data_IF_781238698439
#
_entry.id   IF_781238698439
#
_cell.length_a   1.000
_cell.length_b   1.000
_cell.length_c   1.000
_cell.angle_alpha   90.00
_cell.angle_beta   90.00
_cell.angle_gamma   90.00
#
_symmetry.space_group_name_H-M   'P 1'
#
loop_
_entity.id
_entity.type
_entity.pdbx_description
1 polymer ?
#
# COMPACT_ATOMS: atom_id res chain seq x y z
N UNK A 1 -2.09 5.58 20.99
CA UNK A 1 -2.07 6.45 19.62
C UNK A 1 -2.25 5.40 18.49
N UNK A 2 -3.30 5.68 18.22
CA UNK A 2 -4.52 4.81 17.00
C UNK A 2 -3.66 4.66 15.52
N UNK A 3 -3.39 5.60 14.97
CA UNK A 3 -2.74 5.94 13.34
C UNK A 3 -1.67 6.83 13.33
N UNK A 4 -0.86 6.19 12.85
CA UNK A 4 0.20 6.83 12.85
C UNK A 4 1.21 6.63 11.28
N UNK A 5 1.59 7.19 11.06
CA UNK A 5 2.79 7.06 9.79
C UNK A 5 3.61 6.31 9.49
N UNK A 6 3.94 5.33 8.65
CA UNK A 6 5.21 4.54 8.30
C UNK A 6 6.19 4.82 8.94
N UNK A 7 6.83 6.56 9.60
CA UNK A 7 7.83 6.92 9.84
C UNK A 7 8.01 7.23 11.15
N UNK A 8 6.70 7.23 11.70
CA UNK A 8 6.15 7.42 13.34
C UNK A 8 6.54 6.34 13.75
N UNK A 9 5.97 5.01 13.13
CA UNK A 9 5.73 3.77 13.12
C UNK A 9 7.21 3.02 13.55
N UNK A 10 8.14 3.60 12.85
CA UNK A 10 9.41 3.81 12.56
C UNK A 10 10.13 4.00 13.82
N UNK A 11 9.91 5.05 13.82
CA UNK A 11 11.04 5.75 14.74
C UNK A 11 10.42 5.05 16.45
N UNK A 12 9.47 4.85 16.72
CA UNK A 12 8.69 4.13 17.72
C UNK A 12 8.99 2.76 18.42
N UNK A 13 9.61 1.91 16.94
CA UNK A 13 9.88 0.52 17.27
C UNK A 13 11.28 0.55 16.93
N UNK A 14 11.92 1.43 17.05
CA UNK A 14 13.76 1.63 16.70
C UNK A 14 13.49 1.06 15.28
N UNK A 15 13.05 0.92 14.66
CA UNK A 15 13.47 0.42 13.15
C UNK A 15 14.15 1.62 12.27
N UNK A 16 15.19 1.71 11.91
CA UNK A 16 15.84 2.61 11.33
C UNK A 16 15.92 3.15 10.04
N UNK A 17 14.70 2.06 9.19
CA UNK A 17 14.76 2.22 7.64
C UNK A 17 13.50 2.06 7.68
N UNK A 18 12.87 3.52 6.38
CA UNK A 18 11.39 3.06 5.92
C UNK A 18 11.16 2.30 5.10
N UNK A 19 12.42 1.81 4.94
CA UNK A 19 11.77 0.19 4.05
C UNK A 19 11.95 -0.78 4.72
N UNK A 20 11.88 -1.01 5.66
CA UNK A 20 11.56 -1.98 6.65
C UNK A 20 10.18 -2.06 7.04
N UNK A 21 9.22 -3.24 7.53
CA UNK A 21 8.33 -3.45 8.15
C UNK A 21 8.57 -3.78 9.57
N UNK A 22 8.10 -2.13 10.17
CA UNK A 22 8.14 -2.14 12.25
C UNK A 22 7.44 -3.02 12.46
N UNK A 23 6.69 -3.97 11.70
CA UNK A 23 5.54 -5.04 12.57
C UNK A 23 6.62 -6.39 12.58
N UNK A 24 7.20 -6.89 11.85
CA UNK A 24 8.09 -7.81 11.78
C UNK A 24 9.24 -8.11 11.48
N UNK A 25 10.02 -6.82 11.50
CA UNK A 25 11.09 -6.18 11.22
C UNK A 25 11.81 -6.74 9.27
N UNK A 26 10.48 -7.58 8.33
CA UNK A 26 11.29 -7.81 7.33
C UNK A 26 11.60 -6.32 6.21
N UNK A 27 12.69 -7.31 5.34
CA UNK A 27 13.30 -5.85 4.59
C UNK A 27 12.78 -6.51 3.35
N UNK A 28 12.68 -5.51 2.30
CA UNK A 28 12.45 -5.87 0.90
C UNK A 28 12.85 -6.68 0.02
N UNK A 29 14.01 -7.84 0.72
CA UNK A 29 13.64 -8.86 -0.22
C UNK A 29 12.91 -10.14 0.63
N UNK A 30 12.87 -10.09 1.70
CA UNK A 30 11.93 -10.65 2.31
C UNK A 30 10.43 -10.57 2.13
N UNK A 31 9.83 -9.45 1.17
CA UNK A 31 8.57 -9.11 1.43
C UNK A 31 7.92 -10.14 0.34
N UNK A 32 8.74 -10.51 -0.86
CA UNK A 32 8.19 -11.15 -1.46
C UNK A 32 7.40 -13.25 -1.27
N UNK A 33 8.52 -13.33 -0.02
CA UNK A 33 8.35 -14.30 0.52
C UNK A 33 7.46 -14.94 1.49
N UNK A 34 6.39 -15.25 1.05
CA UNK A 34 4.83 -14.72 1.34
C UNK A 34 4.67 -16.24 2.65
N UNK A 35 5.38 -17.63 2.36
CA UNK A 35 4.94 -18.26 3.50
C UNK A 35 6.18 -18.42 4.74
N UNK A 36 7.25 -17.63 4.32
CA UNK A 36 7.65 -17.01 5.96
C UNK A 36 7.19 -16.03 6.96
N UNK A 37 6.36 -16.99 7.48
CA UNK A 37 6.19 -16.77 9.24
C UNK A 37 7.31 -15.70 9.71
N UNK A 38 7.19 -14.41 10.12
CA UNK A 38 7.91 -13.42 10.83
C UNK A 38 7.07 -13.18 12.34
N UNK A 39 7.89 -13.53 13.32
CA UNK A 39 7.20 -13.50 14.78
C UNK A 39 7.32 -11.58 14.51
N UNK A 40 6.02 -11.16 15.07
CA UNK A 40 5.32 -10.20 15.38
C UNK A 40 5.51 -8.93 16.28
N UNK A 41 6.38 -8.18 16.12
CA UNK A 41 6.57 -7.28 17.32
C UNK A 41 5.31 -6.79 18.34
N UNK A 42 5.31 -6.84 19.29
CA UNK A 42 4.21 -6.69 20.23
C UNK A 42 3.26 -5.38 20.17
N UNK A 43 4.58 -4.67 20.37
CA UNK A 43 4.86 -3.20 20.25
C UNK A 43 4.23 -2.06 19.15
N UNK A 44 4.63 -2.81 17.80
CA UNK A 44 4.03 -2.11 16.66
C UNK A 44 3.01 -2.78 16.61
N UNK A 45 2.35 -3.82 16.84
CA UNK A 45 0.71 -3.74 16.78
C UNK A 45 -0.49 -2.62 17.53
N UNK A 46 -0.05 -1.71 18.52
CA UNK A 46 -0.42 -0.85 18.65
C UNK A 46 -0.59 0.36 17.86
N UNK A 47 0.79 0.30 16.90
CA UNK A 47 0.48 1.45 15.85
C UNK A 47 0.01 1.60 14.94
N UNK A 48 -1.96 1.56 14.91
CA UNK A 48 -2.24 1.35 14.15
C UNK A 48 -2.40 1.95 12.38
N UNK A 49 -3.03 1.45 11.43
CA UNK A 49 -2.81 2.02 9.98
C UNK A 49 -3.49 2.85 9.74
N UNK A 50 -2.95 4.55 9.38
CA UNK A 50 -3.44 5.18 8.26
C UNK A 50 -3.92 5.00 6.88
N UNK A 51 -5.22 4.73 6.68
CA UNK A 51 -6.07 3.98 5.72
C UNK A 51 -5.59 5.40 4.37
N UNK A 52 -5.75 6.50 4.63
CA UNK A 52 -4.94 7.82 3.82
C UNK A 52 -3.30 7.52 3.38
N UNK A 53 -3.02 7.15 4.33
CA UNK A 53 -1.86 6.94 3.91
C UNK A 53 -1.53 5.87 3.36
N UNK A 54 -1.77 4.74 3.51
CA UNK A 54 -2.50 3.40 2.94
C UNK A 54 -2.17 3.43 1.47
N UNK A 55 -3.36 4.24 1.34
CA UNK A 55 -3.91 4.07 -0.17
C UNK A 55 -2.94 5.14 -0.81
N UNK A 56 -2.20 6.30 -0.89
CA UNK A 56 -1.09 7.33 -1.24
C UNK A 56 -0.08 6.27 -1.48
N UNK A 57 0.50 5.11 -0.54
CA UNK A 57 1.61 4.65 -0.77
C UNK A 57 1.55 3.46 -1.65
N UNK A 58 0.31 2.55 -1.44
CA UNK A 58 0.11 1.68 -2.67
C UNK A 58 -0.51 2.50 -4.17
N UNK A 59 -0.58 3.03 -4.47
CA UNK A 59 -1.18 4.31 -5.21
C UNK A 59 0.15 4.05 -5.87
N UNK A 60 1.28 5.15 -5.69
CA UNK A 60 2.83 5.42 -5.84
C UNK A 60 3.52 3.76 -5.93
N UNK A 61 3.76 3.28 -5.24
CA UNK A 61 3.80 1.85 -5.33
C UNK A 61 3.15 0.92 -6.78
N UNK A 62 2.36 1.08 -6.88
CA UNK A 62 1.48 0.28 -7.92
C UNK A 62 2.30 1.45 -9.83
N UNK A 63 2.20 2.68 -9.41
CA UNK A 63 3.14 3.38 -10.35
C UNK A 63 4.29 3.53 -10.57
N UNK A 64 5.16 2.99 -9.65
CA UNK A 64 6.75 2.64 -9.87
C UNK A 64 6.88 1.16 -10.16
N UNK A 65 6.15 0.29 -9.68
CA UNK A 65 6.10 -0.51 -10.57
C UNK A 65 5.66 -0.83 -12.36
N UNK A 66 4.51 0.10 -12.71
CA UNK A 66 4.15 0.37 -13.81
C UNK A 66 5.20 0.85 -14.67
N UNK A 67 6.21 2.02 -14.04
CA UNK A 67 7.17 2.21 -14.96
C UNK A 67 8.37 1.55 -15.14
N UNK A 68 8.61 0.61 -13.69
CA UNK A 68 9.61 -0.58 -14.54
C UNK A 68 8.76 -1.78 -15.37
N UNK A 69 7.58 -1.73 -15.72
CA UNK A 69 7.71 -2.96 -16.46
C UNK A 69 7.91 -3.11 -17.55
N UNK A 70 8.74 -2.26 -18.54
CA UNK A 70 9.48 -2.90 -19.64
C UNK A 70 10.72 -3.03 -19.62
N UNK A 71 11.24 -2.98 -18.81
CA UNK A 71 12.59 -3.22 -18.01
C UNK A 71 12.67 -4.34 -17.07
N UNK A 72 11.66 -4.27 -16.28
CA UNK A 72 11.83 -5.69 -15.27
C UNK A 72 12.59 -5.91 -14.17
N UNK A 73 13.31 -4.40 -14.08
CA UNK A 73 14.57 -4.31 -13.20
C UNK A 73 14.06 -3.67 -11.84
N UNK A 74 14.49 -4.14 -10.40
CA UNK A 74 14.51 -3.32 -9.69
C UNK A 74 15.30 -2.38 -8.98
N UNK A 75 16.31 -3.38 -8.75
CA UNK A 75 17.70 -2.89 -7.60
C UNK A 75 18.25 -2.92 -8.65
N UNK A 76 18.63 -3.86 -9.43
CA UNK A 76 19.56 -4.38 -10.33
C UNK A 76 20.05 -2.80 -10.96
N UNK A 77 21.71 -2.45 -11.35
CA UNK A 77 21.90 -1.35 -11.98
C UNK A 77 21.34 -1.17 -13.15
N UNK A 78 20.75 0.02 -13.59
CA UNK A 78 20.07 0.01 -15.11
C UNK A 78 20.92 0.79 -16.19
N UNK A 79 21.23 0.61 -17.45
CA UNK A 79 21.77 1.05 -18.25
C UNK A 79 21.35 2.28 -18.79
N UNK A 80 21.78 3.45 -19.60
CA UNK A 80 20.96 4.63 -19.92
C UNK A 80 19.90 4.76 -20.60
N UNK A 81 20.17 3.38 -21.77
CA UNK A 81 18.79 3.23 -22.46
C UNK A 81 18.00 3.15 -21.46
N UNK A 82 17.87 1.76 -20.93
CA UNK A 82 16.83 1.23 -19.90
C UNK A 82 16.58 2.57 -19.11
N UNK A 83 16.89 3.31 -18.63
CA UNK A 83 16.10 4.61 -17.44
C UNK A 83 15.48 5.67 -18.76
N UNK A 84 15.98 5.79 -19.99
CA UNK A 84 15.30 6.20 -20.67
C UNK A 84 13.75 5.60 -21.04
N UNK A 85 14.00 4.55 -20.65
CA UNK A 85 12.87 3.73 -21.36
C UNK A 85 11.76 4.01 -20.27
N UNK A 86 11.91 3.35 -19.01
CA UNK A 86 11.51 4.20 -17.94
C UNK A 86 10.83 5.09 -17.74
N UNK A 87 11.73 6.30 -17.86
CA UNK A 87 11.39 7.51 -18.23
C UNK A 87 10.32 7.90 -19.24
N UNK A 88 10.71 7.36 -20.14
CA UNK A 88 9.26 7.53 -21.07
C UNK A 88 7.82 6.55 -20.96
N UNK A 89 8.19 5.54 -20.30
CA UNK A 89 6.70 4.90 -20.04
C UNK A 89 6.10 5.71 -18.92
N UNK A 90 6.89 6.32 -18.03
CA UNK A 90 6.50 7.60 -16.89
C UNK A 90 5.70 8.67 -17.46
N UNK A 91 6.36 9.51 -18.48
CA UNK A 91 5.41 10.03 -19.33
C UNK A 91 4.10 9.87 -20.03
N UNK A 92 4.36 8.62 -20.87
CA UNK A 92 3.36 7.67 -21.64
C UNK A 92 2.57 7.68 -20.40
N UNK A 93 2.08 7.12 -19.18
CA UNK A 93 1.39 7.25 -18.15
C UNK A 93 0.47 8.58 -17.62
N UNK A 94 1.74 9.45 -16.93
CA UNK A 94 1.06 10.66 -17.10
C UNK A 94 0.52 11.14 -18.15
N UNK A 95 0.76 11.53 -19.40
CA UNK A 95 0.20 11.76 -20.51
C UNK A 95 -1.40 11.55 -20.32
N UNK A 96 -1.54 9.71 -20.64
CA UNK A 96 -2.66 9.07 -20.53
C UNK A 96 -3.50 9.48 -19.91
N UNK A 97 -3.01 9.22 -18.06
CA UNK A 97 -3.80 9.86 -17.06
C UNK A 97 -4.69 11.20 -17.22
N UNK A 98 -3.72 12.30 -17.74
CA UNK A 98 -3.94 13.76 -17.94
C UNK A 98 -5.62 13.33 -18.91
N UNK A 99 -5.30 12.92 -19.95
CA UNK A 99 -5.65 13.10 -21.13
C UNK A 99 -7.21 11.76 -20.97
N UNK A 100 -7.25 11.12 -19.70
CA UNK A 100 -8.06 10.12 -20.22
C UNK A 100 -9.07 10.56 -18.69
N UNK A 101 -8.50 10.95 -17.77
CA UNK A 101 -9.27 11.31 -16.49
C UNK A 101 -9.00 12.84 -16.00
N UNK A 102 -8.05 13.60 -16.64
CA UNK A 102 -8.19 14.64 -15.99
C UNK A 102 -7.01 14.78 -14.90
N UNK A 103 -6.22 13.61 -14.98
CA UNK A 103 -6.05 13.70 -13.79
C UNK A 103 -4.25 13.86 -13.78
N UNK A 104 -3.67 14.57 -12.71
CA UNK A 104 -2.07 14.93 -12.73
C UNK A 104 -1.29 13.72 -11.64
N UNK A 105 -0.66 13.18 -12.22
CA UNK A 105 0.27 12.32 -11.36
C UNK A 105 1.09 12.16 -11.28
N UNK A 106 2.26 12.07 -10.46
CA UNK A 106 3.70 12.11 -10.23
C UNK A 106 3.96 12.99 -10.45
N UNK A 107 3.61 14.16 -10.48
CA UNK A 107 3.58 15.77 -10.76
C UNK A 107 4.41 16.34 -9.68
N UNK A 108 6.05 16.92 -9.77
CA UNK A 108 6.60 17.52 -8.67
C UNK A 108 5.48 18.97 -8.44
N UNK A 109 5.52 19.17 -7.06
CA UNK A 109 4.94 20.61 -6.56
C UNK A 109 5.87 21.68 -6.56
N UNK A 110 5.65 23.17 -6.86
CA UNK A 110 6.55 23.75 -6.35
C UNK A 110 7.34 24.02 -5.06
N UNK A 111 6.47 23.59 -4.36
CA UNK A 111 6.17 23.71 -2.71
C UNK A 111 6.88 22.64 -1.91
N UNK A 112 7.61 21.40 -2.76
CA UNK A 112 7.99 20.36 -1.95
C UNK A 112 6.49 19.34 -2.37
N UNK A 113 6.87 17.89 -2.19
CA UNK A 113 6.00 16.74 -2.55
C UNK A 113 5.52 16.99 -4.25
N UNK A 114 4.51 15.89 -4.53
CA UNK A 114 3.95 15.59 -5.41
C UNK A 114 2.41 15.96 -5.55
N UNK A 115 1.78 15.74 -7.02
CA UNK A 115 1.01 15.32 -6.97
C UNK A 115 -0.49 14.62 -6.65
N UNK A 116 0.61 13.10 -5.91
CA UNK A 116 -0.02 12.00 -5.50
C UNK A 116 -0.60 12.53 -4.34
N UNK A 117 -1.77 13.23 -4.36
CA UNK A 117 -2.62 13.24 -2.56
C UNK A 117 -3.75 12.27 -2.97
N UNK A 118 -4.62 12.55 -1.60
CA UNK A 118 -5.77 11.18 -1.21
C UNK A 118 -6.73 11.27 -2.66
N UNK A 119 -7.38 12.55 -2.97
CA UNK A 119 -8.03 12.82 -4.05
C UNK A 119 -7.39 12.12 -5.63
N UNK A 120 -6.10 12.38 -5.70
CA UNK A 120 -5.41 11.46 -6.89
C UNK A 120 -5.46 9.79 -6.62
N UNK A 121 -5.48 9.49 -5.83
CA UNK A 121 -4.85 8.11 -5.29
C UNK A 121 -6.52 7.67 -5.29
N UNK A 122 -7.79 7.72 -4.76
CA UNK A 122 -8.80 7.66 -4.74
C UNK A 122 -9.52 7.20 -6.24
N UNK A 123 -9.30 8.66 -6.84
CA UNK A 123 -9.99 8.60 -8.56
C UNK A 123 -8.64 7.45 -8.62
N UNK A 124 -7.64 7.30 -9.19
CA UNK A 124 -7.17 5.88 -9.52
C UNK A 124 -7.46 4.75 -9.01
N UNK A 125 -8.42 4.34 -7.88
CA UNK A 125 -8.66 3.47 -7.65
C UNK A 125 -10.62 3.11 -7.80
N UNK A 126 -10.97 3.99 -8.52
CA UNK A 126 -11.92 4.36 -8.12
C UNK A 126 -12.68 3.43 -10.02
N UNK A 127 -11.62 3.63 -10.70
CA UNK A 127 -11.94 2.55 -12.31
C UNK A 127 -10.73 1.61 -12.36
N UNK A 128 -10.71 0.33 -11.36
CA UNK A 128 -9.55 -0.07 -11.70
C UNK A 128 -9.19 -1.26 -13.52
N UNK A 129 -10.89 -1.22 -14.19
CA UNK A 129 -10.21 -1.42 -15.32
C UNK A 129 -9.08 -0.24 -15.91
N UNK A 130 -9.57 0.83 -16.10
CA UNK A 130 -8.89 2.46 -16.96
C UNK A 130 -7.50 2.66 -15.78
N UNK A 131 -7.47 2.30 -14.89
CA UNK A 131 -6.59 2.06 -14.25
C UNK A 131 -5.51 0.60 -14.79
N UNK A 132 -6.15 -0.05 -15.10
CA UNK A 132 -5.09 -1.44 -15.37
C UNK A 132 -4.64 -1.06 -17.00
N UNK A 133 -5.91 -0.44 -17.69
CA UNK A 133 -5.39 -0.39 -19.11
C UNK A 133 -4.33 0.79 -19.32
N UNK A 134 -4.17 2.34 -18.43
CA UNK A 134 -3.37 3.09 -18.64
C UNK A 134 -2.12 2.27 -17.88
N UNK A 135 -1.91 1.74 -16.95
CA UNK A 135 -0.83 1.34 -16.29
C UNK A 135 -0.18 0.37 -16.90
N UNK A 136 -0.74 -1.23 -17.40
CA UNK A 136 -0.16 -2.10 -18.13
C UNK A 136 -0.44 -3.27 -16.85
N UNK A 137 -0.60 -2.68 -15.59
CA UNK A 137 -0.45 -3.66 -14.46
C UNK A 137 -1.81 -4.09 -14.47
N UNK A 138 -1.87 -6.00 -13.79
CA UNK A 138 -3.17 -6.67 -13.81
C UNK A 138 -3.91 -6.11 -13.03
N UNK A 139 -5.44 -6.23 -13.74
CA UNK A 139 -6.82 -5.65 -13.43
C UNK A 139 -6.94 -6.09 -11.93
N UNK A 140 -7.19 -7.43 -11.87
CA UNK A 140 -6.73 -8.43 -10.96
C UNK A 140 -6.58 -8.11 -9.48
N UNK A 141 -5.28 -7.15 -9.64
CA UNK A 141 -4.17 -6.97 -8.45
C UNK A 141 -4.60 -5.59 -8.29
N UNK A 142 -5.54 -4.52 -9.27
CA UNK A 142 -5.65 -3.47 -8.90
C UNK A 142 -7.07 -3.31 -8.36
N UNK A 143 -8.06 -3.80 -8.60
CA UNK A 143 -9.40 -4.43 -8.08
C UNK A 143 -9.17 -4.76 -6.81
N UNK A 144 -8.23 -6.17 -6.40
CA UNK A 144 -8.22 -6.87 -4.86
C UNK A 144 -7.36 -5.22 -4.19
N UNK A 145 -6.71 -4.88 -4.19
CA UNK A 145 -6.01 -3.43 -3.83
C UNK A 145 -7.36 -2.63 -3.26
N UNK A 146 -8.31 -2.38 -4.09
CA UNK A 146 -9.27 -1.16 -4.26
C UNK A 146 -10.03 -2.41 -3.40
N UNK A 147 -10.87 -3.29 -3.29
CA UNK A 147 -11.60 -4.18 -2.52
C UNK A 147 -11.02 -3.48 -1.32
N UNK A 148 -9.64 -3.89 -0.69
CA UNK A 148 -8.91 -4.28 0.40
C UNK A 148 -8.76 -2.77 0.96
N UNK A 149 -8.30 -1.50 0.48
CA UNK A 149 -8.89 -0.57 0.69
C UNK A 149 -10.23 -0.29 1.13
N UNK A 150 -10.94 -0.56 0.60
CA UNK A 150 -12.56 0.17 1.05
C UNK A 150 -12.98 -0.70 1.91
N UNK A 151 -12.28 -1.67 2.75
CA UNK A 151 -12.90 -2.99 3.11
C UNK A 151 -12.22 -2.12 5.14
N UNK A 152 -10.69 -1.57 4.41
CA UNK A 152 -10.15 -1.07 5.50
C UNK A 152 -10.79 0.18 6.28
N UNK A 153 -11.73 0.89 5.36
CA UNK A 153 -11.95 2.26 4.93
C UNK A 153 -12.97 2.30 5.58
N UNK A 154 -13.75 1.34 5.02
CA UNK A 154 -15.63 1.14 5.35
C UNK A 154 -16.05 1.77 7.38
N UNK A 155 -14.86 1.67 7.93
CA UNK A 155 -15.45 1.76 9.36
C UNK A 155 -16.61 0.81 9.71
N UNK A 156 -16.65 -0.03 9.12
CA UNK A 156 -17.52 -1.69 9.62
C UNK A 156 -16.58 -2.76 9.96
N UNK A 157 -17.38 -3.67 10.83
CA UNK A 157 -16.67 -4.75 11.25
C UNK A 157 -15.80 -5.62 10.31
N UNK A 158 -15.21 -6.04 10.04
CA UNK A 158 -14.43 -6.84 9.15
C UNK A 158 -13.94 -7.99 9.58
N UNK A 159 -14.67 -9.04 8.85
CA UNK A 159 -14.19 -10.60 9.32
C UNK A 159 -12.95 -10.91 9.05
N UNK A 160 -11.84 -11.25 9.74
CA UNK A 160 -10.22 -11.04 10.37
C UNK A 160 -10.21 -12.23 9.44
N UNK A 161 -10.71 -13.37 9.32
CA UNK A 161 -10.27 -14.84 8.47
C UNK A 161 -10.86 -14.47 6.89
N UNK A 162 -11.82 -13.73 6.83
CA UNK A 162 -11.66 -13.33 5.54
C UNK A 162 -11.38 -12.80 4.93
N UNK A 163 -11.01 -11.39 5.23
CA UNK A 163 -9.68 -10.54 4.95
C UNK A 163 -8.50 -11.47 4.80
N UNK A 164 -8.32 -11.89 5.90
CA UNK A 164 -6.50 -12.66 5.64
C UNK A 164 -6.56 -13.36 4.81
N UNK A 165 -7.75 -14.51 4.38
CA UNK A 165 -7.64 -15.39 3.00
C UNK A 165 -7.50 -14.28 2.05
N UNK A 166 -8.09 -12.82 1.64
CA UNK A 166 -8.57 -12.26 0.53
C UNK A 166 -6.58 -11.89 0.72
N UNK A 167 -6.32 -11.05 1.11
CA UNK A 167 -5.32 -10.27 1.19
C UNK A 167 -4.53 -11.78 1.18
N UNK A 168 -4.10 -12.69 1.69
CA UNK A 168 -3.25 -13.64 1.37
C UNK A 168 -3.15 -14.11 0.06
N UNK A 169 -4.39 -14.57 -0.80
CA UNK A 169 -4.32 -14.29 -1.96
C UNK A 169 -4.45 -13.41 -2.98
N UNK A 170 -4.37 -12.02 -2.40
CA UNK A 170 -3.55 -10.84 -3.29
C UNK A 170 -2.41 -10.79 -2.97
N UNK A 171 -1.45 -11.49 -2.15
CA UNK A 171 -0.26 -11.45 -2.56
C UNK A 171 0.61 -12.16 -3.14
N UNK A 172 -0.17 -13.76 -3.07
CA UNK A 172 0.23 -14.20 -4.04
C UNK A 172 0.04 -14.01 -5.43
N UNK A 173 -0.93 -13.68 -6.11
CA UNK A 173 -1.25 -13.44 -7.11
C UNK A 173 -0.08 -12.20 -7.59
N UNK A 174 0.18 -11.11 -6.48
CA UNK A 174 1.23 -10.21 -7.38
C UNK A 174 2.18 -10.51 -7.28
N UNK A 175 3.13 -11.68 -6.30
CA UNK A 175 3.98 -12.29 -5.88
C UNK A 175 3.74 -13.21 -7.32
N UNK A 176 3.32 -13.81 -7.97
CA UNK A 176 2.89 -14.37 -9.10
C UNK A 176 3.41 -13.96 -10.54
N UNK A 177 2.74 -12.97 -10.61
CA UNK A 177 3.29 -11.62 -12.05
C UNK A 177 3.97 -11.11 -11.69
N UNK A 178 4.95 -10.52 -10.54
CA UNK A 178 6.09 -9.32 -10.31
C UNK A 178 7.04 -9.78 -9.68
N UNK A 179 7.16 -10.85 -9.30
CA UNK A 179 8.51 -11.61 -8.40
C UNK A 179 9.58 -10.69 -8.60
N UNK A 180 9.89 -10.25 -9.42
CA UNK A 180 10.96 -9.20 -9.95
C UNK A 180 10.82 -7.97 -8.89
N UNK A 181 9.88 -7.78 -9.06
CA UNK A 181 9.60 -6.63 -7.73
C UNK A 181 8.94 -6.67 -6.57
N UNK A 182 9.91 -6.32 -5.72
CA UNK A 182 9.27 -6.38 -4.13
C UNK A 182 8.57 -5.45 -3.83
N UNK A 183 7.29 -6.18 -2.86
CA UNK A 183 6.10 -5.44 -2.51
C UNK A 183 6.72 -4.16 -1.34
N UNK A 184 5.68 -2.71 -1.99
CA UNK A 184 6.12 -1.86 -0.81
C UNK A 184 6.25 -2.63 0.58
N UNK A 185 6.44 -1.55 1.68
CA UNK A 185 6.65 -2.07 2.78
C UNK A 185 5.21 -2.00 3.34
N UNK A 186 3.81 -0.84 2.90
CA UNK A 186 3.26 -0.70 3.34
C UNK A 186 2.04 -2.18 2.39
N UNK A 187 2.22 -1.99 1.32
CA UNK A 187 2.03 -3.05 0.42
C UNK A 187 1.83 -4.57 1.58
N UNK A 188 2.83 -4.87 2.16
CA UNK A 188 3.67 -5.85 2.77
C UNK A 188 2.94 -6.02 4.33
N UNK A 189 2.61 -4.83 4.55
CA UNK A 189 1.74 -4.61 6.47
C UNK A 189 0.15 -4.76 6.02
N UNK A 190 0.00 -4.65 4.69
CA UNK A 190 -1.86 -4.35 4.85
C UNK A 190 -1.97 -5.68 4.26
N UNK A 191 -1.19 -6.40 3.31
CA UNK A 191 -1.54 -8.32 2.99
C UNK A 191 -1.09 -8.95 3.98
N UNK A 192 0.00 -8.96 4.83
CA UNK A 192 0.59 -10.05 5.37
C UNK A 192 0.37 -9.47 7.18
N UNK A 193 0.06 -8.25 7.40
CA UNK A 193 -0.08 -7.91 8.97
C UNK A 193 -1.68 -7.43 9.17
N UNK A 194 -2.51 -7.37 7.58
CA UNK A 194 -3.49 -6.19 7.49
C UNK A 194 -4.86 -6.61 8.78
N UNK A 195 -4.65 -8.67 8.91
CA UNK A 195 -5.64 -9.02 9.66
C UNK A 195 -5.91 -8.79 10.96
N UNK A 196 -4.36 -9.04 11.15
CA UNK A 196 -3.85 -8.42 13.06
C UNK A 196 -4.28 -6.86 12.74
N UNK A 197 -3.60 -6.02 12.64
CA UNK A 197 -3.91 -4.86 12.81
C UNK A 197 -5.40 -4.34 13.18
N UNK A 198 -6.34 -4.96 11.70
CA UNK A 198 -7.65 -4.78 11.51
C UNK A 198 -8.71 -5.58 12.88
N UNK A 199 -8.03 -6.93 13.54
CA UNK A 199 -8.85 -7.34 14.82
C UNK A 199 -8.67 -6.33 15.74
N UNK A 200 -7.00 -5.73 16.20
CA UNK A 200 -6.48 -4.56 16.95
C UNK A 200 -7.51 -3.48 16.94
N UNK A 201 -8.16 -2.78 15.70
CA UNK A 201 -8.79 -1.57 15.34
C UNK A 201 -9.90 -1.80 16.19
N UNK A 202 -10.86 -2.68 16.28
CA UNK A 202 -11.71 -2.82 16.28
C UNK A 202 -12.29 -3.44 17.83
N UNK A 203 -10.88 -4.16 19.15
CA UNK A 203 -10.60 -3.71 20.64
C UNK A 203 -10.78 -2.52 20.98
N UNK A 204 -10.34 -1.63 19.77
CA UNK A 204 -9.94 -0.27 20.84
C UNK A 204 -11.20 0.48 20.31
N UNK A 205 -12.00 0.39 19.14
CA UNK A 205 -13.38 0.92 19.33
C UNK A 205 -14.89 0.60 19.78
N UNK A 206 -14.43 -0.77 20.14
CA UNK A 206 -15.58 -1.43 21.60
C UNK A 206 -15.16 -0.75 22.75
N UNK A 207 -13.57 -0.47 23.17
CA UNK A 207 -13.13 -0.49 24.88
C UNK A 207 -13.71 1.17 24.23
N UNK A 208 -13.80 2.02 23.41
CA UNK A 208 -14.01 3.05 23.56
C UNK A 208 -15.48 3.73 23.81
N UNK A 209 -16.19 3.04 22.73
CA UNK A 209 -17.82 2.71 23.01
C UNK A 209 -18.73 2.73 24.65
N UNK A 210 -17.58 1.68 25.09
CA UNK A 210 -17.82 0.94 26.88
C UNK A 210 -17.45 2.66 27.35
N UNK A 211 -16.31 3.09 27.35
CA UNK A 211 -16.25 3.92 28.13
C UNK A 211 -17.09 5.55 27.85
N UNK A 212 -17.81 5.39 26.78
CA UNK A 212 -18.87 6.47 26.62
C UNK A 212 -19.92 6.24 27.34
N UNK A 213 -20.59 5.36 28.21
CA UNK A 213 -21.69 5.57 28.71
C UNK A 213 -21.13 5.42 30.03
N UNK A 214 -20.40 5.62 30.61
CA UNK A 214 -20.45 6.30 32.52
C UNK A 214 -20.29 7.83 32.48
N UNK A 215 -20.25 8.11 31.71
CA UNK A 215 -20.76 9.58 31.92
C UNK A 215 -21.94 10.48 31.72
N UNK A 216 -23.30 9.92 32.20
CA UNK A 216 -24.37 10.34 32.48
C UNK A 216 -25.55 9.86 33.52
N UNK A 217 -24.83 10.18 34.37
CA UNK A 217 -25.66 10.35 35.51
C UNK A 217 -24.85 11.50 36.93
#
# INVERSE_FOLDING_TARGET
>A
MTMVDGKVGNSATGTKSTSRCYICGATTKDFNKIDVQKQIIPEAIEFGLSVLHARIRLFESILHLAYMLPVKKYRERKTEAEKSIELEKKREIQKRFRQETGLLVDILKANFGNTNDDNTSRRFFEDPILASDITGISYDVIFRIKVILEAISSGHIINSEKYDKYALDTARLYVQLYSWHPMSPTMHKILIHGAVITKKRFIAHTAAFRRGRRSTK
#
